data_IF_134458029122
#
_entry.id   IF_134458029122
#
_cell.length_a   1.000
_cell.length_b   1.000
_cell.length_c   1.000
_cell.angle_alpha   90.00
_cell.angle_beta   90.00
_cell.angle_gamma   90.00
#
_symmetry.space_group_name_H-M   'P 1'
#
loop_
_entity.id
_entity.type
_entity.pdbx_description
1 polymer ?
#
# COMPACT_ATOMS: atom_id res chain seq x y z
N UNK A 1 -15.39 19.88 3.27
CA UNK A 1 -16.04 18.66 2.80
C UNK A 1 -14.76 17.09 2.32
N UNK A 2 -14.54 16.80 3.64
CA UNK A 2 -13.84 15.66 4.17
C UNK A 2 -13.62 14.09 3.56
N UNK A 3 -12.25 13.37 3.44
CA UNK A 3 -12.40 12.02 3.39
C UNK A 3 -13.10 11.18 4.04
N UNK A 4 -12.86 11.89 5.50
CA UNK A 4 -13.71 10.82 6.78
C UNK A 4 -15.44 11.22 6.57
N UNK A 5 -15.91 12.58 6.47
CA UNK A 5 -16.80 12.80 5.93
C UNK A 5 -17.70 12.36 4.97
N UNK A 6 -17.33 11.75 3.82
CA UNK A 6 -17.22 11.16 2.41
C UNK A 6 -17.61 9.35 2.62
N UNK A 7 -16.58 9.29 3.75
CA UNK A 7 -16.87 7.59 4.17
C UNK A 7 -18.05 7.22 5.02
N UNK A 8 -18.01 8.41 6.35
CA UNK A 8 -19.37 8.32 6.67
C UNK A 8 -20.82 7.94 6.15
N UNK A 9 -20.59 9.16 4.95
CA UNK A 9 -21.70 9.12 4.05
C UNK A 9 -21.64 8.05 3.05
N UNK A 10 -20.89 7.43 2.74
CA UNK A 10 -21.07 5.87 2.21
C UNK A 10 -21.67 4.68 3.52
N UNK A 11 -21.43 5.26 4.73
CA UNK A 11 -22.22 3.78 5.68
C UNK A 11 -23.70 4.29 5.79
N UNK A 12 -24.22 5.72 5.55
CA UNK A 12 -25.92 5.79 6.42
C UNK A 12 -26.51 5.82 4.88
N UNK A 13 -25.74 5.72 3.71
CA UNK A 13 -26.84 6.14 2.71
C UNK A 13 -27.59 4.96 1.76
N UNK A 14 -28.53 5.04 1.45
CA UNK A 14 -29.17 3.98 0.10
C UNK A 14 -29.16 5.35 -1.20
N UNK A 15 -29.48 6.04 -0.71
CA UNK A 15 -29.64 7.22 -2.57
C UNK A 15 -28.04 7.75 -2.56
N UNK A 16 -27.00 6.68 -2.86
CA UNK A 16 -25.62 6.90 -2.49
C UNK A 16 -25.22 8.27 -3.47
N UNK A 17 -25.49 8.12 -5.00
CA UNK A 17 -24.57 8.87 -5.79
C UNK A 17 -24.59 9.94 -5.74
N UNK A 18 -25.10 11.39 -5.58
CA UNK A 18 -24.80 12.50 -5.86
C UNK A 18 -24.13 13.34 -5.14
N UNK A 19 -24.71 13.18 -3.85
CA UNK A 19 -23.28 13.60 -2.68
C UNK A 19 -22.18 13.50 -2.55
N UNK A 20 -22.04 11.95 -2.47
CA UNK A 20 -21.39 11.51 -2.53
C UNK A 20 -19.95 11.83 -3.54
N UNK A 21 -20.79 11.64 -4.29
CA UNK A 21 -19.82 12.51 -6.13
C UNK A 21 -18.87 13.86 -6.06
N UNK A 22 -20.07 14.28 -5.14
CA UNK A 22 -19.42 16.00 -5.20
C UNK A 22 -18.82 15.79 -4.58
N UNK A 23 -19.00 15.15 -2.89
CA UNK A 23 -17.32 15.57 -2.01
C UNK A 23 -16.47 14.90 -2.67
N UNK A 24 -16.32 13.59 -3.56
CA UNK A 24 -15.21 13.20 -3.74
C UNK A 24 -14.64 13.95 -4.99
N UNK A 25 -15.24 14.59 -5.87
CA UNK A 25 -14.64 15.50 -6.86
C UNK A 25 -14.14 16.54 -6.04
N UNK A 26 -15.07 17.33 -5.24
CA UNK A 26 -14.48 18.58 -4.29
C UNK A 26 -13.40 18.28 -3.56
N UNK A 27 -12.81 17.01 -3.00
CA UNK A 27 -11.73 16.83 -2.00
C UNK A 27 -10.76 16.46 -3.29
N UNK A 28 -11.02 15.92 -4.56
CA UNK A 28 -10.22 15.75 -5.50
C UNK A 28 -9.62 17.05 -5.84
N UNK A 29 -10.22 18.13 -6.67
CA UNK A 29 -10.01 18.92 -6.89
C UNK A 29 -9.77 20.75 -6.08
N UNK A 30 -9.60 20.01 -4.45
CA UNK A 30 -9.03 21.03 -3.69
C UNK A 30 -7.54 21.55 -3.90
N UNK A 31 -7.18 22.49 -4.26
CA UNK A 31 -5.76 23.63 -3.79
C UNK A 31 -5.39 24.26 -2.88
N UNK A 32 -6.72 24.06 -2.08
CA UNK A 32 -5.78 25.30 -0.72
C UNK A 32 -6.02 24.04 0.57
N UNK A 33 -5.26 24.25 0.81
CA UNK A 33 -4.69 23.52 2.31
C UNK A 33 -5.51 24.42 3.59
N UNK A 34 -5.93 23.84 4.42
CA UNK A 34 -6.24 24.76 5.33
C UNK A 34 -5.11 25.92 6.72
N UNK A 35 -3.90 25.73 5.90
CA UNK A 35 -2.68 26.47 6.81
C UNK A 35 -2.70 27.60 5.40
N UNK A 36 -3.31 27.90 4.14
CA UNK A 36 -3.11 29.11 3.19
C UNK A 36 -3.05 30.44 3.83
N UNK A 37 -2.00 31.32 3.84
CA UNK A 37 -1.81 32.35 3.83
C UNK A 37 -1.28 32.14 5.27
N UNK A 38 -0.84 31.38 6.06
CA UNK A 38 -0.24 30.99 7.33
C UNK A 38 1.29 31.25 7.58
N UNK A 39 1.68 32.00 7.51
CA UNK A 39 3.26 32.86 7.35
C UNK A 39 3.69 31.96 8.40
N UNK A 40 3.40 31.63 9.74
CA UNK A 40 3.48 31.54 11.08
C UNK A 40 3.89 29.90 10.89
N UNK A 41 3.41 28.66 9.95
CA UNK A 41 4.12 27.72 9.74
C UNK A 41 5.35 27.43 8.92
N UNK A 42 6.36 27.29 10.24
CA UNK A 42 7.56 27.02 9.55
C UNK A 42 7.49 25.61 9.55
N UNK A 43 8.35 24.62 8.34
CA UNK A 43 8.53 23.52 8.43
C UNK A 43 9.78 23.29 8.30
N UNK A 44 9.85 22.09 9.48
CA UNK A 44 11.39 21.50 9.74
C UNK A 44 11.96 21.01 8.13
N UNK A 45 13.45 21.07 7.61
CA UNK A 45 13.27 20.58 6.76
C UNK A 45 14.13 18.93 6.46
N UNK A 46 13.53 18.39 7.49
CA UNK A 46 13.47 17.12 7.83
C UNK A 46 12.25 16.54 7.52
N UNK A 47 10.85 17.38 7.67
CA UNK A 47 9.72 17.03 6.75
C UNK A 47 9.66 17.20 5.70
N UNK A 48 10.54 18.08 4.40
CA UNK A 48 10.88 17.64 3.39
C UNK A 48 11.53 16.77 2.83
N UNK A 49 12.30 16.30 3.43
CA UNK A 49 13.33 15.24 3.41
C UNK A 49 12.61 13.73 3.37
N UNK A 50 11.51 13.83 4.10
CA UNK A 50 10.25 12.66 4.49
C UNK A 50 9.59 12.66 3.45
N UNK A 51 9.14 14.08 2.57
CA UNK A 51 8.31 13.85 1.74
C UNK A 51 9.41 12.83 0.30
N UNK A 52 10.84 13.32 0.16
CA UNK A 52 11.24 11.81 -0.98
C UNK A 52 11.55 10.77 -0.56
N UNK A 53 11.18 10.30 0.63
CA UNK A 53 11.06 9.03 1.36
C UNK A 53 10.15 7.85 -0.32
N UNK A 54 9.70 8.22 -0.58
CA UNK A 54 8.99 7.79 -1.54
C UNK A 54 9.78 7.30 -3.26
N UNK A 55 10.83 8.83 -3.11
CA UNK A 55 12.03 7.72 -4.27
C UNK A 55 12.84 7.32 -4.07
N UNK A 56 13.70 7.02 -2.89
CA UNK A 56 14.32 6.57 -2.11
C UNK A 56 13.60 5.18 -2.10
N UNK A 57 12.37 5.04 -2.12
CA UNK A 57 11.62 3.86 -1.58
C UNK A 57 11.68 3.13 -3.18
N UNK A 58 11.30 3.81 -3.87
CA UNK A 58 11.36 3.46 -5.53
C UNK A 58 12.87 3.06 -6.09
N UNK A 59 13.69 4.04 -5.39
CA UNK A 59 15.53 3.60 -5.52
C UNK A 59 15.93 2.40 -5.34
N UNK A 60 15.01 1.95 -3.95
CA UNK A 60 15.64 0.89 -3.31
C UNK A 60 14.71 -0.55 -4.20
N UNK A 61 13.58 -0.31 -4.16
CA UNK A 61 12.97 -1.51 -5.39
C UNK A 61 13.62 -1.88 -6.57
N UNK A 62 14.14 -0.53 -7.22
CA UNK A 62 14.74 -1.49 -8.54
C UNK A 62 16.37 -1.66 -8.19
N UNK A 63 17.06 -1.59 -7.18
CA UNK A 63 17.97 -2.18 -6.69
C UNK A 63 17.87 -3.60 -5.94
N UNK A 64 16.52 -3.73 -5.17
CA UNK A 64 16.23 -5.13 -4.44
C UNK A 64 14.98 -5.71 -5.09
N UNK A 65 15.53 -6.43 -6.24
CA UNK A 65 14.31 -6.95 -7.11
C UNK A 65 13.74 -8.76 -6.46
N UNK A 66 12.54 -8.85 -5.97
CA UNK A 66 11.80 -9.86 -5.56
C UNK A 66 11.52 -10.65 -6.48
N UNK A 67 11.64 -11.81 -6.67
CA UNK A 67 11.77 -13.10 -7.06
C UNK A 67 10.28 -13.07 -7.39
N UNK A 68 9.55 -12.78 -6.58
CA UNK A 68 7.84 -12.85 -6.49
C UNK A 68 7.68 -12.23 -7.99
N UNK A 69 8.38 -10.97 -8.75
CA UNK A 69 8.13 -9.92 -9.45
C UNK A 69 7.91 -10.83 -10.77
N UNK A 70 8.77 -12.24 -10.77
CA UNK A 70 9.01 -12.46 -12.06
C UNK A 70 7.45 -13.39 -12.48
N UNK A 71 7.01 -13.48 -11.57
CA UNK A 71 5.59 -14.18 -11.26
C UNK A 71 4.46 -13.83 -11.25
N UNK A 72 4.39 -12.41 -11.57
CA UNK A 72 3.16 -11.36 -10.87
C UNK A 72 3.21 -10.61 -12.33
N UNK A 73 2.17 -10.03 -12.69
CA UNK A 73 1.61 -9.24 -13.62
C UNK A 73 1.52 -7.75 -12.96
N UNK A 74 1.95 -7.44 -11.81
CA UNK A 74 2.57 -6.57 -10.96
C UNK A 74 3.42 -5.50 -12.57
N UNK A 75 3.00 -3.89 -12.30
CA UNK A 75 3.87 -3.58 -12.89
C UNK A 75 4.93 -2.73 -12.32
N UNK A 76 5.88 -3.56 -11.96
CA UNK A 76 7.25 -3.24 -10.62
C UNK A 76 8.24 -2.33 -10.89
N UNK A 77 8.70 -2.05 -11.99
CA UNK A 77 9.67 -1.13 -12.83
C UNK A 77 8.65 0.04 -13.04
N UNK A 78 7.54 0.08 -13.54
CA UNK A 78 6.45 1.57 -13.85
C UNK A 78 6.01 1.95 -12.71
N UNK A 79 5.89 1.29 -11.26
CA UNK A 79 5.37 1.68 -9.87
C UNK A 79 6.57 2.06 -9.37
N UNK A 80 7.72 1.50 -9.32
CA UNK A 80 9.33 2.44 -8.62
C UNK A 80 9.91 3.53 -9.61
N UNK A 81 9.46 3.51 -11.05
CA UNK A 81 10.06 4.92 -11.83
C UNK A 81 9.04 5.89 -11.12
N UNK A 82 7.45 5.79 -10.95
CA UNK A 82 6.69 6.36 -10.83
C UNK A 82 6.82 7.19 -9.03
N UNK A 83 7.45 6.36 -8.37
CA UNK A 83 7.79 6.48 -7.30
C UNK A 83 8.82 7.25 -7.05
N UNK A 84 10.20 7.17 -7.99
CA UNK A 84 11.55 7.92 -7.85
C UNK A 84 10.71 9.24 -8.74
N UNK A 85 10.34 9.73 -9.63
CA UNK A 85 9.97 10.81 -10.19
C UNK A 85 9.02 11.78 -10.23
N UNK A 86 7.78 11.12 -10.16
CA UNK A 86 6.78 11.82 -9.72
C UNK A 86 6.12 11.61 -8.23
N UNK A 87 5.91 10.80 -7.49
CA UNK A 87 5.67 10.96 -6.61
C UNK A 87 6.31 11.67 -5.18
N UNK A 88 7.30 11.15 -5.31
CA UNK A 88 8.32 11.96 -3.87
C UNK A 88 8.81 13.43 -4.69
N UNK A 89 8.80 13.44 -5.49
CA UNK A 89 9.02 15.63 -6.15
C UNK A 89 7.64 15.68 -5.96
N UNK A 90 6.84 15.20 -6.08
CA UNK A 90 5.42 16.11 -6.20
C UNK A 90 5.24 16.53 -4.58
N UNK A 91 5.31 15.35 -3.64
CA UNK A 91 4.87 15.35 -2.15
C UNK A 91 6.06 16.59 -1.95
N UNK A 92 7.15 16.57 -2.10
CA UNK A 92 8.14 17.34 -1.60
C UNK A 92 7.33 18.92 -2.28
N UNK A 93 6.69 19.49 -3.12
CA UNK A 93 6.36 20.60 -4.12
C UNK A 93 5.35 20.89 -3.06
N UNK A 94 4.03 19.85 -3.15
CA UNK A 94 3.09 20.53 -2.27
C UNK A 94 3.18 20.55 -0.83
N UNK A 95 3.50 19.15 0.00
CA UNK A 95 3.44 19.55 1.15
C UNK A 95 4.62 20.29 1.53
N UNK A 96 5.97 20.71 1.48
CA UNK A 96 6.79 21.49 2.13
C UNK A 96 7.06 22.80 1.46
N UNK A 97 6.95 22.77 -0.16
CA UNK A 97 6.96 24.23 -0.60
C UNK A 97 6.17 24.83 -1.01
N UNK A 98 4.67 24.06 -0.92
CA UNK A 98 3.38 24.52 -0.69
C UNK A 98 2.37 24.78 0.14
N UNK A 99 2.68 24.11 0.53
CA UNK A 99 1.67 23.98 2.33
C UNK A 99 1.22 25.38 2.33
N UNK A 100 1.32 26.27 2.59
CA UNK A 100 0.72 27.89 2.37
C UNK A 100 0.23 28.50 1.34
N UNK A 101 0.41 28.11 0.46
CA UNK A 101 0.16 28.31 -0.82
C UNK A 101 -1.04 27.57 -1.36
N UNK A 102 -2.01 28.51 -2.26
CA UNK A 102 -2.96 27.96 -3.23
C UNK A 102 -1.91 27.24 -4.77
N UNK A 103 -2.40 26.32 -4.59
CA UNK A 103 -1.01 25.38 -5.67
C UNK A 103 -1.52 24.42 -6.28
N UNK A 104 -1.96 24.36 -7.40
CA UNK A 104 -2.16 23.16 -8.45
C UNK A 104 -1.32 21.69 -7.68
N UNK A 105 -0.20 21.65 -7.04
CA UNK A 105 0.75 20.90 -7.17
C UNK A 105 -0.04 19.67 -6.01
N UNK A 106 -1.03 20.63 -5.19
CA UNK A 106 -2.07 19.34 -4.27
C UNK A 106 -3.27 18.66 -4.58
N UNK A 107 -3.29 19.50 -5.94
CA UNK A 107 -4.38 18.65 -7.01
C UNK A 107 -3.70 17.50 -7.56
N UNK A 108 -2.57 17.71 -8.29
CA UNK A 108 -1.76 16.47 -8.92
C UNK A 108 -0.85 15.77 -7.54
N UNK A 109 -0.70 15.74 -6.82
CA UNK A 109 0.28 14.80 -5.76
C UNK A 109 -0.94 14.14 -5.11
N UNK A 110 -2.20 14.57 -4.74
CA UNK A 110 -3.43 13.45 -4.60
C UNK A 110 -3.93 12.76 -5.72
N UNK A 111 -3.76 13.08 -6.91
CA UNK A 111 -4.69 12.73 -8.49
C UNK A 111 -3.23 11.47 -8.34
N UNK A 112 -2.02 11.10 -8.44
CA UNK A 112 -0.83 11.10 -7.97
C UNK A 112 -0.94 9.43 -6.66
N UNK A 113 -0.90 10.03 -5.67
CA UNK A 113 -1.15 9.50 -4.48
C UNK A 113 -2.44 8.11 -4.61
N UNK A 114 -3.46 9.04 -5.37
CA UNK A 114 -4.55 8.01 -5.79
C UNK A 114 -4.09 6.65 -6.62
N UNK A 115 -3.77 7.08 -7.39
CA UNK A 115 -3.11 6.04 -8.83
C UNK A 115 -2.06 4.85 -8.04
N UNK A 116 -1.17 5.45 -7.44
CA UNK A 116 -0.10 4.95 -6.78
C UNK A 116 -0.87 3.87 -5.16
N UNK A 117 -2.20 4.78 -4.67
CA UNK A 117 -2.51 3.46 -3.60
C UNK A 117 -3.43 2.12 -4.34
N UNK A 118 -3.83 2.39 -5.56
CA UNK A 118 -4.91 1.34 -6.02
C UNK A 118 -3.33 0.14 -6.69
N UNK A 119 -2.49 1.21 -7.16
CA UNK A 119 -1.14 0.35 -7.46
C UNK A 119 -0.62 -0.63 -6.42
N UNK A 120 -0.69 0.04 -5.32
CA UNK A 120 0.23 -0.85 -4.10
C UNK A 120 -0.78 -1.79 -3.28
N UNK A 121 -2.46 -1.98 -3.92
CA UNK A 121 -2.82 -2.73 -3.23
C UNK A 121 -3.44 -4.18 -4.50
N UNK A 122 -2.82 -3.41 -5.67
CA UNK A 122 -2.98 -4.69 -6.26
C UNK A 122 -1.16 -5.24 -6.28
N UNK A 123 -0.50 -5.00 -5.24
CA UNK A 123 1.23 -5.25 -5.47
C UNK A 123 0.49 -6.33 -4.24
N UNK A 124 -0.01 -5.72 -2.99
CA UNK A 124 -0.93 -6.55 -1.95
C UNK A 124 -1.03 -7.92 -2.27
N UNK A 125 -2.55 -7.84 -3.59
CA UNK A 125 -2.83 -9.20 -3.98
C UNK A 125 -1.97 -9.97 -4.73
N UNK A 126 -0.91 -9.49 -5.20
CA UNK A 126 0.03 -10.37 -5.74
C UNK A 126 1.39 -10.69 -4.75
N UNK A 127 1.73 -10.34 -3.58
CA UNK A 127 2.23 -10.75 -2.51
C UNK A 127 1.15 -11.75 -1.77
N UNK A 128 0.22 -11.78 -1.70
CA UNK A 128 -0.80 -12.81 -1.22
C UNK A 128 -0.77 -14.29 -1.54
N UNK A 129 -0.61 -14.09 -3.07
CA UNK A 129 -0.18 -15.34 -4.13
C UNK A 129 1.00 -16.09 -4.15
N UNK A 130 1.92 -15.02 -4.69
CA UNK A 130 3.26 -15.33 -4.73
C UNK A 130 4.55 -15.50 -3.32
N UNK A 131 3.93 -14.73 -2.04
CA UNK A 131 4.65 -14.50 -1.28
C UNK A 131 4.34 -15.25 -0.13
N UNK A 132 5.62 -15.52 1.47
CA UNK A 132 4.78 -15.72 1.94
C UNK A 132 3.95 -14.83 3.38
N UNK A 133 3.01 -15.60 3.47
CA UNK A 133 2.40 -14.62 4.58
C UNK A 133 2.42 -14.03 5.23
N UNK A 134 3.73 -14.24 6.14
CA UNK A 134 4.14 -12.78 6.76
C UNK A 134 4.20 -11.85 5.94
N UNK A 135 5.35 -11.76 4.87
CA UNK A 135 5.72 -10.71 3.97
C UNK A 135 3.80 -10.01 3.73
N UNK A 136 3.06 -10.45 3.36
CA UNK A 136 1.82 -10.24 3.13
C UNK A 136 1.21 -9.32 4.38
N UNK A 137 1.28 -9.94 5.81
CA UNK A 137 0.63 -9.91 6.76
C UNK A 137 1.42 -8.03 7.01
N UNK A 138 3.06 -8.18 6.91
CA UNK A 138 3.61 -7.52 7.26
C UNK A 138 3.65 -5.99 6.24
N UNK A 139 2.77 -5.76 5.01
CA UNK A 139 2.92 -4.92 4.05
C UNK A 139 1.37 -4.06 4.38
N UNK A 140 0.65 -5.52 4.67
CA UNK A 140 -0.86 -4.94 4.75
C UNK A 140 -1.18 -4.08 5.89
N UNK A 141 -0.38 -4.38 7.38
CA UNK A 141 -0.41 -3.66 8.35
C UNK A 141 0.31 -2.24 8.36
N UNK A 142 1.39 -2.28 7.68
CA UNK A 142 2.35 -1.04 7.02
C UNK A 142 1.04 0.07 6.30
N UNK A 143 0.62 -0.86 5.49
CA UNK A 143 -0.77 -0.15 4.79
C UNK A 143 -1.54 0.74 6.14
N UNK A 144 -2.38 -0.33 6.76
CA UNK A 144 -3.38 -0.02 7.50
C UNK A 144 -3.06 1.50 8.38
N UNK A 145 -1.60 0.79 8.57
CA UNK A 145 -1.28 2.39 9.68
C UNK A 145 -0.83 3.45 9.15
N UNK A 146 -0.09 3.47 7.73
CA UNK A 146 -0.37 4.53 6.64
C UNK A 146 -1.68 5.02 6.57
N UNK A 147 -2.68 4.39 6.53
CA UNK A 147 -4.35 5.16 6.41
C UNK A 147 -4.63 5.60 7.36
N UNK A 148 -4.22 5.64 8.68
CA UNK A 148 -4.72 5.70 9.74
C UNK A 148 -4.21 6.95 9.76
N UNK A 149 -2.79 7.09 10.00
CA UNK A 149 -1.73 8.16 9.83
C UNK A 149 -2.38 9.11 9.04
N UNK A 150 -2.37 8.54 7.82
CA UNK A 150 -3.50 9.70 6.77
C UNK A 150 -4.69 10.78 6.92
N UNK A 151 -5.74 9.67 8.05
CA UNK A 151 -6.59 10.25 8.02
C UNK A 151 -6.98 11.05 9.60
N UNK A 152 -5.60 10.92 10.13
CA UNK A 152 -5.69 11.50 11.42
C UNK A 152 -5.11 12.91 10.84
N UNK A 153 -4.07 12.95 10.29
CA UNK A 153 -2.90 14.42 9.66
C UNK A 153 -4.70 15.10 8.56
N UNK A 154 -5.58 14.50 7.79
CA UNK A 154 -7.00 15.23 7.52
C UNK A 154 -7.04 16.08 8.68
N UNK A 155 -7.78 15.19 9.78
CA UNK A 155 -8.44 15.70 11.08
C UNK A 155 -7.81 16.72 11.95
N UNK A 156 -6.67 16.78 11.93
CA UNK A 156 -5.75 17.45 12.48
C UNK A 156 -5.41 19.14 11.77
N UNK A 157 -5.50 18.73 10.04
CA UNK A 157 -5.33 19.81 9.46
C UNK A 157 -6.54 20.64 9.33
N UNK A 158 -7.82 20.17 9.97
CA UNK A 158 -9.06 21.00 9.77
C UNK A 158 -9.32 21.62 10.93
N UNK A 159 -8.68 20.46 12.25
CA UNK A 159 -8.51 21.20 13.25
C UNK A 159 -7.46 22.76 13.85
N UNK A 160 -6.94 22.69 12.45
CA UNK A 160 -5.97 24.15 12.76
C UNK A 160 -4.56 23.20 13.59
N UNK A 161 -4.68 22.13 14.00
CA UNK A 161 -3.72 21.50 14.95
C UNK A 161 -2.96 21.13 13.98
N UNK A 162 -1.46 22.28 13.87
CA UNK A 162 -0.83 21.84 13.16
C UNK A 162 0.71 20.67 13.74
N UNK A 163 0.81 20.97 14.94
CA UNK A 163 1.90 19.88 15.64
C UNK A 163 0.97 18.30 15.43
N UNK A 164 -0.20 17.82 15.53
CA UNK A 164 -0.86 16.93 15.39
C UNK A 164 -0.67 16.50 13.45
N UNK A 165 -1.04 17.56 12.78
CA UNK A 165 -0.69 17.00 11.96
C UNK A 165 0.82 16.63 11.04
N UNK A 166 1.72 17.77 11.50
CA UNK A 166 2.87 17.71 11.65
C UNK A 166 3.72 16.08 11.69
N UNK A 167 2.98 15.55 12.47
CA UNK A 167 3.46 14.15 13.03
C UNK A 167 2.65 13.27 12.59
N UNK A 168 1.03 13.55 12.28
CA UNK A 168 0.92 12.25 11.85
C UNK A 168 1.02 12.25 9.81
N UNK A 169 1.16 13.44 9.34
CA UNK A 169 1.67 13.30 7.86
C UNK A 169 3.16 12.75 8.19
N UNK A 170 4.08 13.48 9.07
CA UNK A 170 5.35 12.64 8.91
C UNK A 170 5.25 10.73 9.04
N UNK A 171 4.44 10.33 9.55
CA UNK A 171 4.31 9.52 10.09
C UNK A 171 3.77 8.33 8.64
N UNK A 172 2.67 9.06 8.24
CA UNK A 172 2.37 8.85 6.96
C UNK A 172 3.58 8.45 5.60
N UNK A 173 4.34 9.75 5.96
CA UNK A 173 5.72 9.58 5.17
C UNK A 173 6.97 9.05 5.44
N UNK A 174 6.75 8.03 6.81
CA UNK A 174 7.61 6.80 6.80
C UNK A 174 7.35 5.57 6.31
N UNK A 175 5.42 5.58 5.54
CA UNK A 175 5.50 4.20 4.62
C UNK A 175 6.42 3.81 3.90
N UNK A 176 6.77 4.16 2.99
CA UNK A 176 7.68 3.51 1.71
C UNK A 176 9.28 3.38 2.11
N UNK A 177 9.81 4.05 4.02
CA UNK A 177 10.49 2.93 4.66
C UNK A 177 10.45 1.61 5.05
N UNK A 178 9.54 1.73 5.88
CA UNK A 178 8.72 0.65 6.62
C UNK A 178 8.43 -0.25 5.28
N UNK A 179 8.09 -0.02 4.30
CA UNK A 179 8.09 -1.04 3.10
C UNK A 179 9.44 -1.28 2.55
N UNK A 180 10.00 -0.64 2.22
CA UNK A 180 11.54 -0.91 2.13
C UNK A 180 12.45 -1.89 3.13
N UNK A 181 12.19 -1.25 4.56
CA UNK A 181 12.76 -2.47 5.58
C UNK A 181 12.01 -3.58 5.55
N UNK A 182 10.91 -4.07 5.40
CA UNK A 182 10.07 -5.41 4.92
C UNK A 182 10.58 -6.12 3.90
N UNK A 183 10.95 -5.23 2.83
CA UNK A 183 11.46 -5.87 1.64
C UNK A 183 12.92 -6.42 2.08
N UNK A 184 13.97 -5.74 2.51
CA UNK A 184 14.96 -6.11 2.66
C UNK A 184 14.99 -7.26 4.15
N UNK A 185 14.53 -7.30 5.09
CA UNK A 185 14.56 -8.47 6.16
C UNK A 185 13.87 -9.89 5.10
N UNK A 186 13.10 -9.26 4.13
CA UNK A 186 12.58 -10.58 3.27
C UNK A 186 13.95 -10.91 2.47
N UNK A 187 14.05 -10.24 1.84
CA UNK A 187 15.11 -10.48 1.20
C UNK A 187 16.42 -10.90 1.57
N UNK A 188 17.16 -10.43 2.57
CA UNK A 188 18.25 -11.02 3.19
C UNK A 188 17.99 -12.10 4.35
N UNK A 189 16.69 -11.89 5.10
CA UNK A 189 16.57 -12.79 6.06
C UNK A 189 15.86 -14.15 6.29
N UNK A 190 14.65 -13.51 5.76
CA UNK A 190 14.11 -14.83 5.38
C UNK A 190 13.98 -15.73 4.07
N UNK A 191 14.57 -14.94 2.88
CA UNK A 191 14.97 -15.69 2.03
C UNK A 191 14.34 -16.37 1.30
N UNK A 192 14.61 -17.12 -0.44
CA UNK A 192 13.82 -17.89 -0.96
C UNK A 192 12.71 -18.78 -0.28
N UNK A 193 11.38 -18.14 -0.91
CA UNK A 193 10.00 -18.76 -0.45
C UNK A 193 9.77 -20.01 -1.21
N UNK A 194 10.56 -19.92 -2.59
CA UNK A 194 10.29 -21.05 -3.60
C UNK A 194 10.71 -22.11 -3.03
N UNK A 195 11.55 -22.71 -2.67
CA UNK A 195 12.11 -24.40 -2.04
C UNK A 195 11.38 -25.27 -1.07
N UNK A 196 10.39 -24.04 -0.73
CA UNK A 196 9.81 -25.04 0.71
C UNK A 196 8.31 -25.45 0.35
N UNK A 197 7.99 -24.64 -0.87
CA UNK A 197 6.40 -24.70 -1.03
C UNK A 197 6.16 -26.27 -2.23
N UNK A 198 7.21 -26.70 -3.14
CA UNK A 198 7.46 -27.37 -4.22
C UNK A 198 7.74 -28.50 -3.05
N UNK A 199 8.25 -28.58 -1.85
CA UNK A 199 8.25 -29.71 -0.63
C UNK A 199 7.22 -29.91 -0.02
N UNK A 200 6.26 -29.18 0.05
CA UNK A 200 4.76 -29.22 0.76
C UNK A 200 3.95 -29.47 0.03
N UNK A 201 4.17 -29.55 -1.52
CA UNK A 201 2.91 -29.85 -2.37
C UNK A 201 3.31 -30.86 -2.68
N UNK A 202 4.56 -31.40 -3.09
CA UNK A 202 5.01 -32.75 -3.15
C UNK A 202 4.87 -33.83 -1.96
N UNK A 203 4.43 -33.10 -0.47
CA UNK A 203 3.88 -33.87 0.20
C UNK A 203 2.39 -34.01 0.78
N UNK A 204 2.04 -33.27 0.29
CA UNK A 204 0.67 -32.82 0.29
C UNK A 204 0.11 -33.60 -1.39
N UNK A 205 0.34 -34.51 -1.81
CA UNK A 205 -0.49 -34.75 -2.58
C UNK A 205 -1.69 -35.14 -2.21
N UNK A 206 -2.86 -34.44 -2.80
CA UNK A 206 -3.98 -33.72 -2.12
C UNK A 206 -4.67 -35.21 -2.57
N UNK A 207 -4.41 -36.17 -2.90
CA UNK A 207 -4.72 -37.93 -3.47
C UNK A 207 -4.58 -38.54 -1.92
N UNK A 208 -3.30 -38.19 -1.23
CA UNK A 208 -3.44 -39.29 -0.28
C UNK A 208 -4.24 -38.90 1.13
N UNK A 209 -4.14 -37.60 1.02
CA UNK A 209 -5.19 -37.63 2.29
C UNK A 209 -6.78 -37.27 2.19
N UNK A 210 -6.84 -37.52 0.89
CA UNK A 210 -8.24 -37.98 0.55
C UNK A 210 -8.62 -39.32 0.22
N UNK A 211 -7.58 -40.24 0.27
CA UNK A 211 -7.73 -41.56 0.22
C UNK A 211 -7.54 -41.95 1.87
N UNK A 212 -6.85 -40.81 2.50
CA UNK A 212 -7.05 -41.33 3.73
C UNK A 212 -8.18 -41.34 4.24
N UNK A 213 -9.55 -40.34 3.71
CA UNK A 213 -10.41 -39.62 4.55
C UNK A 213 -11.79 -40.49 4.02
N UNK A 214 -11.26 -41.02 2.87
CA UNK A 214 -12.69 -41.84 2.01
C UNK A 214 -12.47 -43.17 2.30
N UNK A 215 -10.82 -43.72 3.39
CA UNK A 215 -10.89 -45.39 3.99
C UNK A 215 -10.50 -46.09 2.59
N UNK A 216 -10.39 -45.50 1.36
CA UNK A 216 -9.79 -46.47 0.09
C UNK A 216 -8.37 -47.17 0.32
N UNK A 217 -8.76 -48.23 0.84
CA UNK A 217 -7.16 -49.22 1.27
C UNK A 217 -7.41 -49.22 -0.43
N UNK A 218 -5.84 -48.95 -0.64
CA UNK A 218 -5.21 -49.65 -2.35
C UNK A 218 -4.86 -51.44 -1.96
N UNK A 219 -6.57 -52.22 -1.57
CA UNK A 219 -5.85 -53.68 -1.52
C UNK A 219 -5.99 -54.12 -3.08
N UNK A 220 -4.95 -54.91 -3.94
CA UNK A 220 -4.80 -54.94 -5.09
C UNK A 220 -6.05 -55.81 -5.18
N UNK A 221 -7.33 -55.35 -6.26
CA UNK A 221 -8.33 -56.61 -6.56
C UNK A 221 -7.54 -58.08 -6.74
N UNK A 222 -7.72 -59.08 -6.21
CA UNK A 222 -7.37 -60.32 -6.91
C UNK A 222 -8.36 -60.51 -7.58
N UNK A 223 -7.73 -60.88 -9.15
CA UNK A 223 -8.50 -60.72 -10.27
C UNK A 223 -8.44 -62.92 -10.13
N UNK A 224 -9.65 -62.78 -9.46
CA UNK A 224 -10.28 -64.31 -9.68
C UNK A 224 -10.34 -64.64 -11.06
N UNK A 225 -9.34 -65.94 -11.59
CA UNK A 225 -9.65 -66.76 -12.58
C UNK A 225 -10.81 -67.77 -12.76
N UNK A 226 -11.51 -66.58 -13.30
CA UNK A 226 -12.82 -67.68 -13.81
C UNK A 226 -12.97 -68.95 -15.00
N UNK A 227 -12.72 -70.09 -14.17
CA UNK A 227 -12.02 -71.60 -15.02
C UNK A 227 -13.81 -71.95 -15.26
#
# INVERSE_FOLDING_TARGET
MHLSECIDLFSESNTVDQEVRECIVHWLWRDKTNFHNDESLKLDPLFGALCLSFSFGGVVMLMLRPKWQEKSNFPYTLFACWLIFAQGPLSFWADYMSMTLQSPAHVIDKFSASIMFVLYFWRIIDLYKHCRPSNFILQLAAASFAGFCFINAQDAQEAYDRDSWIFYHNLWHCFPLNLTAIQIYHTFILGDYGKEQVKRTNSWSTFDTVKSFIGISNEPIQKTKCT
#
